data_IF_015007330407
#
_entry.id   IF_015007330407
#
_cell.length_a   1.000
_cell.length_b   1.000
_cell.length_c   1.000
_cell.angle_alpha   90.00
_cell.angle_beta   90.00
_cell.angle_gamma   90.00
#
_symmetry.space_group_name_H-M   'P 1'
#
loop_
_entity.id
_entity.type
_entity.pdbx_description
1 polymer ?
#
# COMPACT_ATOMS: atom_id res chain seq x y z
N UNK A 1 -25.22 13.01 -36.56
CA UNK A 1 -25.57 13.56 -35.23
C UNK A 1 -24.50 13.20 -33.89
N UNK A 2 -24.58 11.53 -33.72
CA UNK A 2 -23.82 11.03 -32.62
C UNK A 2 -22.01 11.33 -32.35
N UNK A 3 -21.05 12.27 -33.30
CA UNK A 3 -19.89 12.44 -33.37
C UNK A 3 -20.19 13.71 -32.01
N UNK A 4 -20.69 14.90 -31.84
CA UNK A 4 -20.70 15.58 -31.28
C UNK A 4 -20.57 15.26 -29.64
N UNK A 5 -21.44 14.17 -29.56
CA UNK A 5 -21.47 14.49 -28.14
C UNK A 5 -20.13 13.16 -27.20
N UNK A 6 -19.28 12.78 -28.42
CA UNK A 6 -17.99 12.14 -28.23
C UNK A 6 -16.82 13.43 -28.12
N UNK A 7 -17.31 14.13 -29.08
CA UNK A 7 -16.13 15.16 -29.03
C UNK A 7 -16.70 16.53 -27.40
N UNK A 8 -17.44 16.87 -27.37
CA UNK A 8 -17.60 17.81 -26.60
C UNK A 8 -16.90 16.98 -25.28
N UNK A 9 -17.62 15.26 -24.78
CA UNK A 9 -16.85 14.90 -23.61
C UNK A 9 -15.26 14.71 -23.97
N UNK A 10 -14.43 14.60 -25.02
CA UNK A 10 -13.49 14.34 -25.19
C UNK A 10 -12.59 16.13 -25.27
N UNK A 11 -13.31 17.26 -25.47
CA UNK A 11 -12.75 18.52 -24.85
C UNK A 11 -12.94 18.57 -23.41
N UNK A 12 -13.93 18.56 -22.66
CA UNK A 12 -14.18 18.42 -21.35
C UNK A 12 -12.84 17.89 -20.95
N UNK A 13 -13.03 16.02 -21.27
CA UNK A 13 -11.68 15.61 -20.84
C UNK A 13 -10.46 16.08 -20.75
N UNK A 14 -9.78 16.83 -21.76
CA UNK A 14 -9.12 17.57 -22.53
C UNK A 14 -8.64 18.81 -21.51
N UNK A 15 -9.70 19.06 -21.24
CA UNK A 15 -9.58 20.95 -19.79
C UNK A 15 -9.48 20.41 -18.84
N UNK A 16 -10.23 19.03 -18.82
CA UNK A 16 -10.08 18.27 -17.07
C UNK A 16 -8.56 18.29 -16.87
N UNK A 17 -8.04 17.65 -17.97
CA UNK A 17 -6.59 16.82 -17.91
C UNK A 17 -5.70 18.31 -17.50
N UNK A 18 -5.91 19.20 -18.44
CA UNK A 18 -5.01 20.93 -18.29
C UNK A 18 -4.82 20.89 -17.17
N UNK A 19 -6.42 20.96 -16.64
CA UNK A 19 -6.70 21.59 -14.98
C UNK A 19 -5.63 20.43 -13.80
N UNK A 20 -5.50 19.24 -14.04
CA UNK A 20 -4.63 18.14 -13.27
C UNK A 20 -3.64 18.68 -13.75
N UNK A 21 -3.07 18.66 -15.16
CA UNK A 21 -1.58 19.03 -15.20
C UNK A 21 -0.85 19.83 -14.31
N UNK A 22 -1.61 21.00 -14.63
CA UNK A 22 -1.59 22.43 -13.69
C UNK A 22 -1.44 22.67 -12.34
N UNK A 23 -2.48 21.31 -11.54
CA UNK A 23 -2.31 20.98 -10.35
C UNK A 23 -1.12 20.25 -9.87
N UNK A 24 -0.97 19.35 -10.93
CA UNK A 24 -0.41 18.64 -10.11
C UNK A 24 1.43 19.36 -10.52
N UNK A 25 1.45 20.25 -11.38
CA UNK A 25 2.86 21.08 -11.87
C UNK A 25 3.21 22.23 -10.49
N UNK A 26 1.83 22.82 -10.01
CA UNK A 26 1.84 23.98 -9.11
C UNK A 26 2.09 22.77 -7.54
N UNK A 27 1.88 21.64 -7.17
CA UNK A 27 2.09 20.76 -6.40
C UNK A 27 3.39 20.44 -6.31
N UNK A 28 3.80 20.10 -7.53
CA UNK A 28 5.36 19.87 -7.30
C UNK A 28 6.70 21.01 -6.78
N UNK A 29 5.67 22.61 -7.80
CA UNK A 29 7.01 23.33 -6.86
C UNK A 29 6.85 23.74 -5.86
N UNK A 30 5.56 23.83 -5.11
CA UNK A 30 5.08 24.16 -3.67
C UNK A 30 6.27 23.26 -2.52
N UNK A 31 5.81 22.21 -3.13
CA UNK A 31 7.12 21.15 -2.27
C UNK A 31 8.23 21.76 -2.30
N UNK A 32 9.08 21.66 -3.09
CA UNK A 32 10.49 22.63 -3.81
C UNK A 32 10.64 23.40 -2.44
N UNK A 33 9.78 24.68 -2.28
CA UNK A 33 9.39 25.89 -1.70
C UNK A 33 9.45 25.39 -0.06
N UNK A 34 8.97 24.06 0.35
CA UNK A 34 8.61 23.96 1.61
C UNK A 34 9.87 22.77 2.18
N UNK A 35 10.56 22.14 1.29
CA UNK A 35 11.73 21.55 1.67
C UNK A 35 12.91 22.74 2.03
N UNK A 36 12.96 23.89 1.88
CA UNK A 36 14.04 24.76 2.60
C UNK A 36 13.95 25.28 3.70
N UNK A 37 12.53 25.25 4.77
CA UNK A 37 12.10 25.48 6.07
C UNK A 37 11.95 24.52 6.47
N UNK A 38 12.77 24.56 7.73
CA UNK A 38 13.34 23.71 8.83
C UNK A 38 12.48 23.70 9.94
N UNK A 39 11.50 23.12 10.05
CA UNK A 39 10.58 22.73 11.63
C UNK A 39 9.58 22.08 11.81
N UNK A 40 9.96 20.72 11.16
CA UNK A 40 9.30 19.64 11.76
C UNK A 40 10.40 18.24 12.39
N UNK A 41 10.69 18.19 13.63
CA UNK A 41 11.77 17.34 13.67
C UNK A 41 10.83 15.95 14.05
N UNK A 42 9.68 15.89 13.73
CA UNK A 42 8.96 14.53 14.47
C UNK A 42 9.54 13.40 13.23
N UNK A 43 9.44 13.72 12.14
CA UNK A 43 9.46 12.91 10.85
C UNK A 43 10.90 12.03 10.79
N UNK A 44 12.11 12.54 11.31
CA UNK A 44 13.26 12.27 11.16
C UNK A 44 13.67 10.61 10.71
N UNK A 45 12.86 9.52 11.06
CA UNK A 45 12.89 8.07 10.03
C UNK A 45 12.19 8.25 8.57
N UNK A 46 12.30 9.01 8.45
CA UNK A 46 11.94 9.30 6.81
C UNK A 46 13.16 10.43 6.65
N UNK A 47 14.42 10.08 6.50
CA UNK A 47 15.15 10.56 6.52
C UNK A 47 15.64 10.52 4.51
N UNK A 48 14.66 9.46 3.50
CA UNK A 48 14.53 10.10 2.42
C UNK A 48 14.29 10.90 2.06
N UNK A 49 13.19 12.22 3.00
CA UNK A 49 12.26 12.74 2.36
C UNK A 49 13.12 14.29 1.87
N UNK A 50 14.62 14.70 2.15
CA UNK A 50 15.17 15.90 2.31
C UNK A 50 15.84 16.50 1.43
N UNK A 51 16.04 15.66 0.26
CA UNK A 51 16.99 15.96 -0.86
C UNK A 51 16.17 15.77 -2.48
N UNK A 52 15.57 15.01 -2.28
CA UNK A 52 15.18 13.84 -4.06
C UNK A 52 14.22 13.76 -4.31
N UNK A 53 13.56 15.14 -4.33
CA UNK A 53 11.82 14.96 -4.79
C UNK A 53 10.59 13.22 -5.00
N UNK A 54 11.37 12.71 -3.67
CA UNK A 54 10.34 11.67 -3.22
C UNK A 54 9.81 11.15 -2.18
N UNK A 55 9.37 12.63 -1.56
CA UNK A 55 8.25 12.79 -0.60
C UNK A 55 7.19 12.15 -0.83
N UNK A 56 6.23 12.53 -1.80
CA UNK A 56 5.06 11.45 -2.23
C UNK A 56 5.29 9.94 -2.25
N UNK A 57 6.29 9.21 -2.71
CA UNK A 57 6.67 7.69 -2.79
C UNK A 57 7.00 7.28 -1.69
N UNK A 58 8.04 8.67 -1.11
CA UNK A 58 8.08 7.35 0.04
C UNK A 58 7.09 7.42 1.32
N UNK A 59 6.22 8.56 1.52
CA UNK A 59 4.92 8.10 2.41
C UNK A 59 4.35 7.14 1.78
N UNK A 60 3.75 7.04 0.58
CA UNK A 60 3.27 5.66 0.22
C UNK A 60 3.56 4.23 0.73
N UNK A 61 5.45 4.44 0.79
CA UNK A 61 6.27 3.04 0.81
C UNK A 61 5.60 2.87 2.65
N UNK A 62 5.95 3.90 3.05
CA UNK A 62 5.77 3.88 4.54
C UNK A 62 4.77 3.69 4.69
N UNK A 63 3.39 3.90 4.19
CA UNK A 63 1.40 3.50 4.50
C UNK A 63 1.71 2.37 4.18
N UNK A 64 1.66 1.63 2.96
CA UNK A 64 2.58 0.16 3.02
C UNK A 64 3.07 -1.26 4.58
N UNK A 65 4.13 -0.32 4.47
CA UNK A 65 4.87 -0.66 5.90
C UNK A 65 4.25 -0.58 6.74
N UNK A 66 3.27 0.61 7.32
CA UNK A 66 2.49 0.71 8.59
C UNK A 66 1.48 -0.47 8.27
N UNK A 67 0.96 -0.69 7.56
CA UNK A 67 -0.10 -1.41 6.78
C UNK A 67 0.62 -2.81 7.40
N UNK A 68 1.54 -3.08 6.86
CA UNK A 68 2.50 -4.66 6.90
C UNK A 68 2.61 -5.08 8.80
N UNK A 69 2.96 -3.78 9.39
CA UNK A 69 3.31 -3.88 11.11
C UNK A 69 2.25 -4.04 11.85
N UNK A 70 0.92 -3.60 10.80
CA UNK A 70 -0.48 -3.48 11.69
C UNK A 70 -0.66 -5.30 11.54
N UNK A 71 -0.91 -5.86 10.19
CA UNK A 71 -1.04 -7.59 9.97
C UNK A 71 0.00 -8.40 11.20
N UNK A 72 0.96 -7.68 11.30
CA UNK A 72 1.99 -8.37 12.24
C UNK A 72 1.20 -8.54 13.89
N UNK A 73 1.30 -6.97 13.92
CA UNK A 73 0.73 -7.01 15.20
C UNK A 73 -0.80 -7.67 15.66
N UNK A 74 -1.89 -7.16 14.39
CA UNK A 74 -3.10 -8.28 14.56
C UNK A 74 -2.19 -10.03 14.43
N UNK A 75 -1.40 -10.44 13.81
CA UNK A 75 -0.99 -11.57 14.40
C UNK A 75 -0.72 -11.62 15.75
N UNK A 76 0.36 -10.78 15.99
CA UNK A 76 0.82 -11.18 17.31
C UNK A 76 -0.34 -10.78 18.36
N UNK A 77 -1.72 -9.85 18.46
CA UNK A 77 -2.63 -9.74 18.92
C UNK A 77 -3.28 -10.79 19.47
N UNK A 78 -3.80 -11.86 18.20
CA UNK A 78 -4.19 -13.30 18.09
C UNK A 78 -3.41 -14.47 18.65
N UNK A 79 -2.62 -14.23 18.78
CA UNK A 79 -1.30 -15.16 19.70
C UNK A 79 -1.70 -14.65 21.27
N UNK A 80 -2.33 -13.22 21.40
CA UNK A 80 -1.79 -13.04 22.67
C UNK A 80 -2.87 -13.75 23.47
N UNK A 81 -3.97 -13.32 22.50
CA UNK A 81 -5.38 -13.50 23.12
C UNK A 81 -5.63 -15.27 23.45
N UNK A 82 -5.12 -16.00 22.63
CA UNK A 82 -5.16 -17.41 22.30
C UNK A 82 -4.17 -18.06 23.38
N UNK A 83 -3.47 -17.18 24.11
CA UNK A 83 -2.12 -17.31 25.19
C UNK A 83 -1.54 -18.09 24.66
N UNK A 84 -0.95 -18.95 22.97
CA UNK A 84 -0.19 -19.59 22.43
C UNK A 84 0.88 -19.08 22.68
N UNK A 85 2.06 -19.89 22.80
CA UNK A 85 3.48 -19.13 23.20
C UNK A 85 4.13 -19.34 21.13
N UNK A 86 3.37 -19.68 20.68
CA UNK A 86 3.45 -20.54 18.72
C UNK A 86 2.88 -19.44 18.12
N UNK A 87 3.54 -18.29 17.73
CA UNK A 87 3.14 -17.44 16.53
C UNK A 87 3.14 -17.78 15.02
N UNK A 88 3.17 -19.57 14.70
CA UNK A 88 2.49 -20.44 13.88
C UNK A 88 1.41 -20.86 14.10
N UNK A 89 0.93 -20.91 14.94
CA UNK A 89 -0.28 -21.64 15.83
C UNK A 89 -1.52 -22.29 14.37
N UNK A 90 -1.77 -21.40 13.87
CA UNK A 90 -2.72 -22.17 12.87
C UNK A 90 -2.20 -22.85 11.67
N UNK A 91 -0.59 -23.30 11.64
CA UNK A 91 -0.38 -24.23 11.00
C UNK A 91 -0.32 -25.44 11.38
N UNK A 92 0.30 -25.35 13.10
CA UNK A 92 0.09 -26.60 13.73
C UNK A 92 -1.93 -26.90 14.21
N UNK A 93 -2.55 -25.87 14.41
CA UNK A 93 -4.28 -26.55 14.55
C UNK A 93 -4.23 -27.41 12.99
N UNK A 94 -4.12 -26.65 12.20
CA UNK A 94 -4.56 -27.27 10.89
C UNK A 94 -3.93 -28.75 10.33
N UNK A 95 -3.08 -29.05 11.30
CA UNK A 95 -2.17 -30.27 10.76
C UNK A 95 -2.95 -31.11 11.83
N UNK A 96 -3.02 -30.89 13.01
CA UNK A 96 -3.80 -31.86 14.25
C UNK A 96 -5.15 -32.21 13.81
N UNK A 97 -5.72 -31.29 12.84
CA UNK A 97 -7.23 -31.02 12.15
C UNK A 97 -7.14 -32.11 11.24
N UNK A 98 -6.13 -32.09 10.09
CA UNK A 98 -5.41 -33.03 8.67
C UNK A 98 -5.40 -35.04 9.76
N UNK A 99 -4.95 -34.54 11.09
CA UNK A 99 -4.61 -35.60 11.43
C UNK A 99 -5.76 -36.31 12.18
N UNK A 100 -6.49 -35.92 12.51
CA UNK A 100 -7.85 -35.81 12.93
C UNK A 100 -7.42 -36.39 14.50
N UNK A 101 -6.32 -35.30 14.96
CA UNK A 101 -6.37 -35.37 16.33
C UNK A 101 -7.24 -34.65 17.04
N UNK A 102 -7.84 -35.22 18.35
CA UNK A 102 -8.82 -34.03 19.06
C UNK A 102 -8.26 -33.29 19.93
N UNK A 103 -9.06 -32.43 20.46
CA UNK A 103 -8.64 -31.50 21.51
C UNK A 103 -8.13 -32.24 23.03
N UNK A 104 -8.71 -33.58 23.03
CA UNK A 104 -8.10 -34.51 24.29
C UNK A 104 -7.11 -34.44 24.08
N UNK A 105 -5.90 -34.59 22.85
CA UNK A 105 -4.68 -34.89 22.67
C UNK A 105 -4.06 -33.73 22.29
N UNK A 106 -4.32 -32.51 21.69
CA UNK A 106 -3.58 -31.68 21.57
C UNK A 106 -3.82 -30.64 22.88
N UNK A 107 -4.88 -30.85 23.77
CA UNK A 107 -5.19 -29.38 24.54
C UNK A 107 -5.43 -28.82 24.26
N UNK A 108 -5.76 -28.04 23.09
CA UNK A 108 -6.11 -26.90 22.54
C UNK A 108 -7.15 -26.56 22.54
N UNK A 109 -8.06 -25.60 22.88
CA UNK A 109 -9.69 -25.35 22.62
C UNK A 109 -10.43 -26.51 23.05
N UNK A 110 -10.30 -27.12 24.63
CA UNK A 110 -11.27 -28.29 25.60
C UNK A 110 -12.96 -27.51 25.20
N UNK A 111 -13.38 -28.92 24.99
CA UNK A 111 -14.65 -28.95 24.55
C UNK A 111 -15.50 -28.88 25.60
N UNK A 112 -14.77 -29.70 26.70
CA UNK A 112 -15.22 -30.09 28.33
C UNK A 112 -14.72 -29.69 29.30
N UNK A 113 -14.84 -28.60 30.53
CA UNK A 113 -14.51 -28.70 31.51
C UNK A 113 -14.33 -28.98 32.66
N UNK A 114 -13.84 -29.27 34.08
CA UNK A 114 -14.26 -29.11 35.16
C UNK A 114 -14.32 -28.56 36.02
N UNK A 115 -15.51 -27.80 36.35
CA UNK A 115 -15.68 -26.36 37.55
C UNK A 115 -16.22 -26.93 38.92
N UNK A 116 -15.43 -26.18 39.56
CA UNK A 116 -15.76 -25.96 41.05
C UNK A 116 -16.64 -25.02 41.74
N UNK A 117 -17.22 -25.77 42.16
CA UNK A 117 -18.27 -24.96 42.90
C UNK A 117 -18.26 -25.12 44.55
N UNK A 118 -18.15 -23.83 45.37
CA UNK A 118 -18.12 -23.84 46.85
C UNK A 118 -20.06 -23.68 47.18
N UNK A 119 -20.12 -24.60 47.77
CA UNK A 119 -21.44 -24.45 48.41
C UNK A 119 -21.56 -24.50 49.89
N UNK A 120 -22.00 -23.00 50.44
CA UNK A 120 -22.08 -23.36 52.13
C UNK A 120 -23.22 -24.04 52.93
N UNK A 121 -22.78 -25.08 53.48
CA UNK A 121 -24.56 -25.49 54.37
C UNK A 121 -23.78 -25.92 55.48
N UNK A 122 -24.56 -25.38 57.12
CA UNK A 122 -24.34 -25.15 58.07
C UNK A 122 -23.18 -24.34 58.57
N UNK A 123 -22.66 -23.39 58.05
CA UNK A 123 -21.40 -23.34 58.06
C UNK A 123 -20.24 -23.77 58.09
N UNK A 124 -19.89 -24.91 57.15
CA UNK A 124 -19.19 -24.98 56.40
C UNK A 124 -18.89 -25.27 54.88
N UNK A 125 -18.00 -25.26 54.60
CA UNK A 125 -18.24 -25.23 53.26
C UNK A 125 -17.66 -26.45 52.82
N UNK A 126 -18.72 -26.53 51.33
CA UNK A 126 -18.67 -28.02 50.70
C UNK A 126 -18.08 -27.64 48.94
N UNK A 127 -17.08 -28.07 48.48
CA UNK A 127 -16.53 -28.41 47.25
C UNK A 127 -17.25 -29.41 46.57
N UNK A 128 -18.05 -29.18 45.62
CA UNK A 128 -18.47 -29.83 44.66
C UNK A 128 -17.80 -29.67 42.68
N UNK A 129 -17.51 -30.52 42.41
CA UNK A 129 -16.61 -30.83 40.93
C UNK A 129 -17.62 -31.01 39.73
N UNK A 130 -18.23 -30.66 39.22
CA UNK A 130 -18.97 -30.75 37.98
C UNK A 130 -18.50 -30.71 36.45
N UNK A 131 -18.68 -31.50 35.55
CA UNK A 131 -18.45 -31.39 34.23
C UNK A 131 -19.36 -29.79 33.16
N UNK A 132 -18.73 -29.06 32.61
CA UNK A 132 -19.17 -28.47 32.17
C UNK A 132 -19.23 -28.56 30.82
N UNK A 133 -19.96 -28.26 29.61
CA UNK A 133 -19.41 -27.96 28.28
C UNK A 133 -19.69 -27.11 27.84
N UNK A 134 -18.48 -26.61 27.05
CA UNK A 134 -17.95 -25.50 26.04
C UNK A 134 -17.93 -25.47 24.90
N UNK A 135 -19.64 -25.91 24.55
CA UNK A 135 -19.74 -25.37 22.77
C UNK A 135 -19.36 -24.41 21.95
N UNK A 136 -19.03 -23.12 22.37
CA UNK A 136 -18.61 -22.13 22.28
C UNK A 136 -17.35 -22.32 21.67
N UNK A 137 -16.52 -23.00 22.20
CA UNK A 137 -14.82 -22.93 22.14
C UNK A 137 -14.83 -24.03 20.91
N UNK A 138 -15.39 -24.75 20.39
CA UNK A 138 -15.81 -25.44 19.34
C UNK A 138 -15.69 -24.16 18.01
N UNK A 139 -16.40 -23.16 17.97
CA UNK A 139 -16.73 -22.01 17.20
C UNK A 139 -15.65 -21.36 17.05
N UNK A 140 -14.89 -21.02 18.02
CA UNK A 140 -14.13 -20.28 18.40
C UNK A 140 -11.94 -20.84 17.42
N UNK A 141 -12.06 -22.62 17.43
CA UNK A 141 -11.28 -23.08 16.98
C UNK A 141 -11.44 -22.98 15.84
N UNK A 142 -12.48 -22.95 14.73
CA UNK A 142 -13.07 -22.89 13.47
C UNK A 142 -12.43 -21.19 13.22
N UNK A 143 -13.31 -20.23 13.67
CA UNK A 143 -13.02 -19.12 13.32
C UNK A 143 -11.63 -18.31 13.60
N UNK A 144 -11.02 -18.84 14.62
CA UNK A 144 -9.10 -18.51 14.92
C UNK A 144 -8.44 -18.82 13.77
N UNK A 145 -8.89 -20.02 13.29
CA UNK A 145 -8.51 -20.33 12.62
C UNK A 145 -8.65 -20.12 11.01
N UNK A 146 -9.15 -19.82 10.64
CA UNK A 146 -10.25 -18.74 9.57
C UNK A 146 -9.46 -17.23 9.42
N UNK A 147 -9.31 -16.76 10.37
CA UNK A 147 -8.81 -15.48 10.75
C UNK A 147 -7.30 -15.08 10.62
N UNK A 148 -6.46 -16.55 10.98
CA UNK A 148 -5.17 -16.88 11.39
C UNK A 148 -4.51 -16.62 9.61
N UNK A 149 -5.13 -17.75 8.65
CA UNK A 149 -5.14 -17.98 7.46
C UNK A 149 -5.59 -16.45 6.48
N UNK A 150 -6.47 -15.87 6.58
CA UNK A 150 -6.88 -14.88 6.34
C UNK A 150 -5.96 -13.87 6.12
N UNK A 151 -4.98 -13.60 7.52
CA UNK A 151 -3.77 -12.94 7.73
C UNK A 151 -3.17 -12.94 6.86
N UNK A 152 -2.76 -14.16 7.29
CA UNK A 152 -1.59 -14.71 6.19
C UNK A 152 -1.89 -14.15 4.88
N UNK A 153 -2.89 -14.50 4.11
CA UNK A 153 -2.78 -14.22 2.43
C UNK A 153 -2.75 -12.47 2.35
N UNK A 154 -3.48 -11.84 3.63
CA UNK A 154 -3.57 -10.25 3.21
C UNK A 154 -2.05 -10.36 3.23
N UNK A 155 -1.30 -10.63 4.39
CA UNK A 155 0.18 -10.40 4.86
C UNK A 155 0.92 -10.50 3.86
N UNK A 156 1.15 -11.88 2.90
CA UNK A 156 1.79 -11.98 1.46
C UNK A 156 1.50 -11.15 0.15
N UNK A 157 0.09 -10.92 0.28
CA UNK A 157 -0.18 -9.79 -0.58
C UNK A 157 0.16 -8.23 -0.20
N UNK A 158 -0.22 -7.89 0.58
CA UNK A 158 0.77 -6.91 1.18
C UNK A 158 2.15 -6.71 0.78
N UNK A 159 2.49 -7.88 1.28
CA UNK A 159 4.34 -8.10 1.15
C UNK A 159 4.83 -7.99 -0.55
N UNK A 160 4.08 -8.48 -0.83
CA UNK A 160 4.52 -8.50 -2.59
C UNK A 160 4.18 -7.03 -3.70
N UNK A 161 3.16 -6.72 -2.76
CA UNK A 161 2.67 -5.32 -4.09
C UNK A 161 3.92 -3.99 -3.20
N UNK A 162 4.46 -4.28 -1.78
CA UNK A 162 5.37 -3.06 -1.28
C UNK A 162 7.02 -3.39 -1.75
N UNK A 163 6.89 -5.04 -1.60
CA UNK A 163 8.17 -4.84 -2.79
C UNK A 163 8.19 -4.96 -4.15
N UNK A 164 7.21 -4.53 -4.92
CA UNK A 164 6.97 -5.13 -5.71
C UNK A 164 7.10 -2.90 -6.32
N UNK A 165 6.49 -2.01 -5.37
CA UNK A 165 6.00 -0.34 -5.42
C UNK A 165 7.82 -0.36 -4.86
N UNK A 166 8.57 -0.85 -4.29
CA UNK A 166 9.70 -0.89 -3.41
C UNK A 166 10.94 -0.70 -4.77
N UNK A 167 11.00 -2.38 -5.82
CA UNK A 167 11.73 -1.99 -6.59
C UNK A 167 11.37 -1.32 -7.98
N UNK A 168 10.43 -0.70 -8.05
CA UNK A 168 10.06 -0.01 -9.21
C UNK A 168 10.24 1.91 -8.84
N UNK A 169 10.21 1.94 -7.96
CA UNK A 169 10.87 3.32 -7.30
C UNK A 169 12.36 3.18 -6.95
N UNK A 170 12.99 2.34 -6.39
CA UNK A 170 14.51 2.62 -6.74
C UNK A 170 15.04 2.86 -7.84
N UNK A 171 15.23 1.71 -9.08
CA UNK A 171 15.37 2.15 -10.52
C UNK A 171 15.38 3.24 -11.05
N UNK A 172 15.69 4.32 -11.01
CA UNK A 172 15.66 5.24 -11.95
C UNK A 172 15.97 5.11 -13.46
N UNK A 173 16.48 4.19 -14.20
CA UNK A 173 16.31 3.45 -15.45
C UNK A 173 14.85 3.20 -15.69
N UNK A 174 14.00 2.57 -14.71
CA UNK A 174 13.02 2.14 -15.31
C UNK A 174 11.87 2.74 -14.97
N UNK A 175 11.85 4.11 -14.63
CA UNK A 175 11.01 5.30 -14.47
C UNK A 175 11.14 5.68 -15.68
N UNK A 176 12.97 5.86 -16.36
CA UNK A 176 12.75 6.52 -17.34
C UNK A 176 12.33 5.66 -18.97
N UNK A 177 12.71 4.54 -18.58
CA UNK A 177 11.82 3.59 -19.58
C UNK A 177 10.33 4.01 -19.26
N UNK A 178 9.81 4.04 -18.58
CA UNK A 178 8.62 4.05 -18.31
C UNK A 178 7.51 4.96 -18.79
N UNK A 179 8.57 6.26 -18.71
CA UNK A 179 7.64 7.91 -19.22
C UNK A 179 8.30 7.76 -20.69
N UNK A 180 9.45 7.01 -21.35
CA UNK A 180 9.88 7.00 -22.99
C UNK A 180 8.86 6.36 -23.23
N UNK A 181 8.21 4.99 -23.13
CA UNK A 181 7.04 4.54 -23.44
C UNK A 181 5.83 4.97 -23.86
N UNK A 182 5.50 5.99 -22.86
CA UNK A 182 4.46 6.68 -23.06
C UNK A 182 4.50 8.02 -24.16
N UNK A 183 5.63 8.34 -24.12
CA UNK A 183 5.89 9.66 -24.90
C UNK A 183 6.14 8.92 -26.60
N UNK A 184 6.93 7.81 -26.66
CA UNK A 184 6.80 7.46 -28.00
C UNK A 184 5.60 6.71 -28.73
N UNK A 185 4.81 6.28 -27.81
CA UNK A 185 3.81 5.08 -28.60
C UNK A 185 2.57 5.93 -29.20
N UNK A 186 2.43 7.31 -29.18
CA UNK A 186 1.37 7.66 -29.83
C UNK A 186 1.48 8.45 -31.28
N UNK A 187 2.39 8.84 -30.97
CA UNK A 187 2.42 10.35 -32.35
C UNK A 187 3.87 10.36 -33.11
N UNK A 188 4.75 9.39 -33.24
CA UNK A 188 6.28 9.67 -34.06
C UNK A 188 6.89 10.94 -33.30
N UNK A 189 6.70 10.93 -32.00
CA UNK A 189 7.90 11.53 -31.47
C UNK A 189 9.45 11.19 -32.06
N UNK A 190 9.85 10.89 -33.03
CA UNK A 190 11.09 10.21 -33.38
C UNK A 190 12.15 11.09 -32.88
N UNK A 191 12.48 12.34 -32.09
CA UNK A 191 13.52 12.67 -31.72
C UNK A 191 14.27 13.25 -30.28
N UNK A 192 13.34 12.56 -29.38
CA UNK A 192 13.55 13.35 -28.02
C UNK A 192 14.83 12.73 -27.73
N UNK A 193 15.88 13.74 -27.42
CA UNK A 193 16.83 13.14 -27.03
C UNK A 193 16.97 12.64 -26.09
N UNK A 194 17.98 11.38 -25.55
CA UNK A 194 17.75 10.49 -24.46
C UNK A 194 18.28 11.35 -23.14
N UNK A 195 19.04 12.94 -23.79
CA UNK A 195 19.22 13.46 -22.28
C UNK A 195 18.65 14.15 -21.67
N UNK A 196 17.66 14.80 -22.76
CA UNK A 196 16.38 15.68 -22.76
C UNK A 196 14.72 15.11 -21.81
N UNK A 197 15.09 13.30 -21.99
CA UNK A 197 14.13 12.88 -21.79
C UNK A 197 14.86 12.66 -20.21
N UNK A 198 16.09 12.40 -19.92
CA UNK A 198 16.74 12.03 -18.53
C UNK A 198 16.56 13.50 -18.01
N UNK A 199 16.58 14.36 -18.16
CA UNK A 199 16.50 15.65 -17.43
C UNK A 199 15.26 15.99 -17.38
N UNK A 200 14.26 15.73 -18.41
CA UNK A 200 12.74 16.22 -18.29
C UNK A 200 12.64 15.19 -16.73
N UNK A 201 12.67 13.68 -16.88
CA UNK A 201 12.33 12.99 -15.65
C UNK A 201 12.79 13.09 -14.39
N UNK A 202 14.50 13.55 -14.11
CA UNK A 202 14.90 13.71 -12.89
C UNK A 202 15.13 15.22 -12.45
N UNK A 203 15.06 16.00 -13.51
CA UNK A 203 14.49 17.56 -13.03
C UNK A 203 13.29 18.21 -12.91
N UNK A 204 12.32 17.78 -13.82
CA UNK A 204 11.70 18.21 -14.01
C UNK A 204 10.45 17.72 -13.09
N UNK A 205 9.70 16.63 -13.41
CA UNK A 205 9.24 15.37 -12.76
C UNK A 205 9.44 14.71 -11.51
N UNK A 206 10.78 14.35 -11.33
CA UNK A 206 10.97 13.87 -10.14
C UNK A 206 10.66 12.28 -10.03
N UNK A 207 10.71 12.12 -8.88
CA UNK A 207 10.21 10.46 -8.35
C UNK A 207 8.98 10.33 -8.61
N UNK A 208 8.53 11.81 -7.49
CA UNK A 208 6.93 11.90 -7.67
C UNK A 208 6.09 11.98 -8.73
N UNK A 209 6.72 12.77 -9.54
CA UNK A 209 5.70 12.62 -10.43
C UNK A 209 5.81 11.59 -11.48
N UNK A 210 7.11 10.54 -11.48
CA UNK A 210 6.88 9.46 -12.66
C UNK A 210 5.90 8.39 -11.37
N UNK A 211 6.09 8.58 -10.29
CA UNK A 211 5.05 7.47 -8.89
C UNK A 211 3.71 8.17 -9.42
N UNK A 212 3.32 9.09 -9.90
CA UNK A 212 1.85 9.80 -10.17
C UNK A 212 1.57 9.50 -11.60
N UNK A 213 2.04 9.31 -11.99
CA UNK A 213 2.17 8.95 -13.68
C UNK A 213 1.87 7.45 -13.49
N UNK A 214 1.97 6.81 -12.48
CA UNK A 214 2.70 4.99 -12.54
C UNK A 214 1.39 4.84 -12.00
N UNK A 215 0.75 5.66 -11.05
CA UNK A 215 -0.92 5.57 -10.55
C UNK A 215 -1.56 5.77 -11.26
N UNK A 216 -2.05 6.66 -11.70
CA UNK A 216 -2.54 7.37 -13.00
C UNK A 216 -3.17 6.53 -14.17
N UNK A 217 -1.61 5.85 -14.26
CA UNK A 217 -1.50 4.35 -15.41
C UNK A 217 -2.50 3.09 -15.32
N UNK A 218 -2.00 3.19 -13.76
CA UNK A 218 -2.83 1.70 -13.45
C UNK A 218 -4.52 2.20 -12.53
N UNK A 219 -4.72 3.11 -12.43
CA UNK A 219 -6.24 3.35 -12.51
C UNK A 219 -7.12 4.16 -13.22
N UNK A 220 -6.56 5.29 -13.88
CA UNK A 220 -7.47 6.13 -15.23
C UNK A 220 -6.95 4.96 -16.74
N UNK A 221 -5.80 4.39 -16.65
CA UNK A 221 -5.71 3.88 -17.89
C UNK A 221 -4.58 4.17 -18.71
N UNK A 222 -3.73 3.52 -19.42
CA UNK A 222 -2.64 4.00 -19.96
C UNK A 222 -3.22 5.59 -21.43
N UNK A 223 -4.44 5.22 -21.90
CA UNK A 223 -4.81 6.76 -22.94
C UNK A 223 -4.62 8.17 -22.47
N UNK A 224 -5.48 8.07 -20.93
CA UNK A 224 -5.08 9.19 -19.84
C UNK A 224 -3.86 9.51 -19.60
N UNK A 225 -2.94 8.59 -18.91
CA UNK A 225 -1.77 9.10 -18.89
C UNK A 225 -0.46 9.18 -19.96
N UNK A 226 -0.98 8.83 -20.99
CA UNK A 226 -0.09 9.13 -22.20
C UNK A 226 -0.73 10.45 -22.90
N UNK A 227 -1.99 10.94 -22.56
CA UNK A 227 -2.27 12.53 -22.95
C UNK A 227 -1.51 13.79 -21.78
N UNK A 228 -1.80 12.97 -20.53
CA UNK A 228 -0.95 13.75 -19.32
C UNK A 228 0.41 13.81 -19.72
N UNK A 229 1.09 12.81 -20.14
CA UNK A 229 2.42 12.85 -20.15
C UNK A 229 2.83 13.69 -21.45
N UNK A 230 2.41 13.65 -22.48
CA UNK A 230 2.37 14.49 -23.42
C UNK A 230 2.68 16.17 -22.68
N UNK A 231 1.12 16.19 -22.11
CA UNK A 231 0.97 17.77 -21.69
C UNK A 231 2.37 18.34 -20.76
N UNK A 232 2.89 17.44 -19.76
CA UNK A 232 3.42 18.18 -18.86
C UNK A 232 4.58 17.88 -19.84
N UNK A 233 5.17 17.12 -20.93
CA UNK A 233 6.42 16.60 -21.57
C UNK A 233 6.09 18.57 -22.35
N UNK A 234 5.16 19.28 -22.97
CA UNK A 234 4.78 20.45 -23.93
C UNK A 234 5.53 21.84 -22.34
N UNK A 235 4.64 21.59 -21.57
CA UNK A 235 4.67 22.46 -20.83
C UNK A 235 6.45 22.81 -20.20
N UNK A 236 6.95 21.31 -20.37
CA UNK A 236 8.82 21.46 -19.81
C UNK A 236 9.03 22.03 -21.25
N UNK A 237 8.90 21.91 -22.23
CA UNK A 237 9.67 22.42 -23.79
C UNK A 237 9.15 23.86 -23.67
N UNK A 238 8.07 24.14 -23.33
CA UNK A 238 8.14 25.88 -22.95
C UNK A 238 8.47 26.42 -22.16
N UNK A 239 8.61 26.19 -21.07
CA UNK A 239 9.16 26.73 -19.72
C UNK A 239 10.88 26.78 -20.15
N UNK A 240 11.56 25.74 -21.05
CA UNK A 240 12.54 25.94 -21.14
C UNK A 240 12.75 26.90 -22.54
N UNK A 241 12.04 26.95 -23.58
CA UNK A 241 11.98 28.04 -24.21
C UNK A 241 11.82 29.63 -23.81
N UNK A 242 10.96 29.90 -22.89
CA UNK A 242 10.92 31.09 -21.97
C UNK A 242 12.53 31.21 -21.31
N UNK A 243 12.99 30.66 -20.73
CA UNK A 243 14.38 30.76 -20.32
C UNK A 243 15.48 31.22 -21.21
N UNK A 244 15.35 31.05 -22.28
CA UNK A 244 16.20 30.96 -23.52
C UNK A 244 15.57 32.50 -23.97
N UNK A 245 14.63 32.83 -23.75
CA UNK A 245 14.82 34.23 -24.02
C UNK A 245 14.77 35.38 -23.30
N UNK A 246 14.99 35.09 -22.11
CA UNK A 246 15.59 36.36 -21.15
C UNK A 246 17.29 36.54 -20.80
N UNK A 247 18.31 35.67 -21.84
CA UNK A 247 19.36 36.13 -21.91
C UNK A 247 19.75 36.98 -23.33
#
# INVERSE_FOLDING_TARGET
MACDSRLMDSESRRKALETIACHVEEALKARHQISSSNRLRILSLLSCSRNAGAAVTCLYLCIKLLFLINIVGQIFLLNLFLGSTDTLFGFHILSDLLHNREWDESGNFPRVTMCDFEVKVLGNVHRHTVQCVLMINMFNEKIFLFLWFWFLILGVGTTCSLIYWLFISIFPGRQVSFVGKYLTGIEGYKMVDSQSLRRFVLHFLHQDGVFLLRMTAAHAGDLVCCDLSKLLWNNFCDNAREKMFEI
#
